data_IF_638920923564
#
_entry.id   IF_638920923564
#
_cell.length_a   1.000
_cell.length_b   1.000
_cell.length_c   1.000
_cell.angle_alpha   90.00
_cell.angle_beta   90.00
_cell.angle_gamma   90.00
#
_symmetry.space_group_name_H-M   'P 1'
#
loop_
_entity.id
_entity.type
_entity.pdbx_description
1 polymer ?
#
# COMPACT_ATOMS: atom_id res chain seq x y z
N UNK A 1 -5.46 -26.42 -10.06
CA UNK A 1 -5.69 -25.82 -8.41
C UNK A 1 -7.04 -24.82 -8.38
N UNK A 2 -7.72 -25.22 -7.78
CA UNK A 2 -8.85 -24.55 -7.96
C UNK A 2 -8.66 -22.92 -7.44
N UNK A 3 -9.28 -21.82 -8.89
CA UNK A 3 -9.34 -20.66 -8.26
C UNK A 3 -9.61 -19.78 -7.10
N UNK A 4 -10.36 -20.46 -6.69
CA UNK A 4 -10.86 -20.21 -5.36
C UNK A 4 -10.21 -20.23 -4.34
N UNK A 5 -9.23 -21.18 -4.57
CA UNK A 5 -7.92 -21.41 -3.43
C UNK A 5 -6.90 -20.29 -3.56
N UNK A 6 -6.54 -19.91 -4.93
CA UNK A 6 -5.59 -19.19 -5.33
C UNK A 6 -5.72 -17.95 -5.06
N UNK A 7 -6.58 -17.34 -4.84
CA UNK A 7 -7.61 -16.43 -4.55
C UNK A 7 -6.92 -16.15 -3.27
N UNK A 8 -8.02 -16.93 -2.20
CA UNK A 8 -7.98 -16.95 -0.73
C UNK A 8 -6.38 -17.04 -0.53
N UNK A 9 -5.72 -17.42 -1.38
CA UNK A 9 -3.82 -17.51 -0.47
C UNK A 9 -3.17 -16.10 -1.16
N UNK A 10 -3.74 -15.36 -2.37
CA UNK A 10 -3.71 -14.15 -3.11
C UNK A 10 -3.80 -13.30 -2.16
N UNK A 11 -5.21 -13.17 -1.45
CA UNK A 11 -5.32 -12.53 -0.64
C UNK A 11 -5.26 -12.49 0.65
N UNK A 12 -4.75 -13.70 1.89
CA UNK A 12 -3.95 -13.91 2.73
C UNK A 12 -1.88 -13.52 2.44
N UNK A 13 -1.58 -13.22 1.42
CA UNK A 13 0.08 -13.15 1.25
C UNK A 13 -0.46 -11.60 0.99
N UNK A 14 -1.72 -10.92 0.56
CA UNK A 14 -1.60 -9.80 0.46
C UNK A 14 -1.90 -8.83 1.83
N UNK A 15 -2.43 -9.22 2.58
CA UNK A 15 -2.67 -9.03 3.92
C UNK A 15 -1.50 -8.89 4.96
N UNK A 16 -0.52 -10.33 4.94
CA UNK A 16 0.53 -10.93 5.75
C UNK A 16 1.83 -9.18 5.26
N UNK A 17 2.06 -9.28 3.96
CA UNK A 17 3.16 -8.33 3.08
C UNK A 17 2.41 -6.65 3.40
N UNK A 18 1.67 -6.84 3.91
CA UNK A 18 0.82 -5.31 4.38
C UNK A 18 1.28 -5.29 5.54
N UNK A 19 1.17 -6.36 6.57
CA UNK A 19 1.54 -6.02 7.89
C UNK A 19 3.16 -6.29 7.99
N UNK A 20 3.82 -6.65 7.02
CA UNK A 20 5.24 -7.01 7.05
C UNK A 20 5.56 -5.51 6.96
N UNK A 21 4.70 -4.65 5.86
CA UNK A 21 5.82 -3.39 5.66
C UNK A 21 5.24 -2.48 6.74
N UNK A 22 4.14 -2.32 7.30
CA UNK A 22 3.79 -1.35 8.60
C UNK A 22 4.41 -1.65 9.25
N UNK A 23 4.77 -2.92 9.98
CA UNK A 23 5.81 -3.37 11.10
C UNK A 23 7.09 -2.64 11.10
N UNK A 24 7.88 -2.95 9.43
CA UNK A 24 8.74 -2.24 9.27
C UNK A 24 9.38 -0.54 9.01
N UNK A 25 7.60 -0.10 8.81
CA UNK A 25 7.81 1.62 8.82
C UNK A 25 8.02 1.69 10.61
N UNK A 26 6.94 1.29 11.27
CA UNK A 26 7.06 1.30 12.76
C UNK A 26 8.18 1.21 13.37
N UNK A 27 9.16 0.27 13.20
CA UNK A 27 10.33 -0.08 13.58
C UNK A 27 11.75 1.09 13.25
N UNK A 28 10.89 1.98 12.19
CA UNK A 28 11.61 3.46 11.81
C UNK A 28 10.97 4.20 12.45
N UNK A 29 10.13 4.48 13.27
CA UNK A 29 9.40 5.49 13.94
C UNK A 29 8.37 5.98 13.29
N UNK A 30 7.96 5.69 12.67
CA UNK A 30 6.85 6.13 11.70
C UNK A 30 5.30 5.69 12.10
N UNK A 31 4.29 6.00 12.13
CA UNK A 31 3.03 5.74 12.60
C UNK A 31 1.74 5.66 11.84
N UNK A 32 1.43 4.02 11.55
CA UNK A 32 0.44 4.16 10.73
C UNK A 32 -1.10 5.00 11.00
N UNK A 33 -1.34 5.87 9.70
CA UNK A 33 -2.43 6.69 9.86
C UNK A 33 -3.74 6.21 9.32
N UNK A 34 -3.74 5.68 8.43
CA UNK A 34 -4.53 4.43 7.62
C UNK A 34 -4.27 3.47 7.03
N UNK A 35 -4.74 1.94 6.75
CA UNK A 35 -4.84 1.23 6.52
C UNK A 35 -5.78 0.74 5.60
N UNK A 36 -5.66 0.35 3.96
CA UNK A 36 -6.46 0.38 3.23
C UNK A 36 -7.29 1.44 2.95
N UNK A 37 -6.73 2.72 2.71
CA UNK A 37 -7.55 3.82 2.57
C UNK A 37 -8.28 4.01 0.85
N UNK A 38 -9.35 4.37 0.87
CA UNK A 38 -10.60 4.16 0.12
C UNK A 38 -11.21 5.27 -0.47
N UNK A 39 -11.37 6.33 -1.55
CA UNK A 39 -11.25 7.29 -1.58
C UNK A 39 -12.57 7.11 -2.97
N UNK A 40 -12.95 8.25 -3.47
CA UNK A 40 -14.04 8.08 -5.24
C UNK A 40 -12.36 8.36 -6.19
N UNK A 41 -11.10 8.94 -5.47
CA UNK A 41 -9.69 9.22 -6.01
C UNK A 41 -9.27 8.17 -6.46
N UNK A 42 -8.87 6.69 -5.59
CA UNK A 42 -8.39 5.70 -5.52
C UNK A 42 -8.40 4.77 -4.42
N UNK A 43 -7.28 4.31 -3.76
CA UNK A 43 -6.97 3.19 -2.99
C UNK A 43 -5.72 3.40 -2.49
N UNK A 44 -5.14 3.07 -1.25
CA UNK A 44 -3.65 3.53 -0.88
C UNK A 44 -3.95 2.38 -0.09
N UNK A 45 -2.70 1.20 0.27
CA UNK A 45 -2.27 0.17 1.04
C UNK A 45 -2.36 0.70 2.37
N UNK A 46 -1.09 1.74 2.58
CA UNK A 46 -1.24 2.19 3.56
C UNK A 46 -0.35 3.62 3.52
N UNK A 47 -1.37 4.46 4.29
CA UNK A 47 -0.93 5.72 5.03
C UNK A 47 0.06 5.73 6.06
N UNK A 48 1.10 6.06 6.52
CA UNK A 48 1.91 6.38 7.52
C UNK A 48 2.60 7.95 7.49
N UNK A 49 3.05 7.70 8.89
CA UNK A 49 3.58 9.79 9.04
C UNK A 49 4.93 9.30 9.82
N UNK A 50 5.65 9.81 9.67
CA UNK A 50 6.85 10.47 10.67
C UNK A 50 7.16 11.88 10.82
N UNK A 51 7.89 12.52 11.76
CA UNK A 51 8.02 13.73 12.16
C UNK A 51 7.86 14.83 11.02
N UNK A 52 7.83 14.57 9.85
CA UNK A 52 8.18 15.55 9.00
C UNK A 52 7.46 15.01 7.49
N UNK A 53 7.63 13.60 7.52
CA UNK A 53 7.30 12.87 5.98
C UNK A 53 5.72 12.27 6.31
N UNK A 54 4.50 11.99 5.13
CA UNK A 54 4.09 11.68 4.94
C UNK A 54 4.24 10.24 3.58
N UNK A 55 3.62 9.34 4.44
CA UNK A 55 4.25 8.10 2.98
C UNK A 55 2.90 7.47 2.86
N UNK A 56 2.74 7.19 1.25
CA UNK A 56 1.62 6.77 0.51
C UNK A 56 2.34 5.51 0.34
N UNK A 57 1.91 4.36 0.54
CA UNK A 57 2.59 3.14 0.02
C UNK A 57 2.09 1.95 -0.31
N UNK A 58 2.36 1.78 -1.67
CA UNK A 58 1.23 0.64 -2.23
C UNK A 58 1.89 -0.64 -1.97
N UNK A 59 1.83 -2.11 -1.49
CA UNK A 59 2.27 -2.67 -1.33
C UNK A 59 2.18 -3.81 -2.37
N UNK A 60 3.28 -4.19 -3.23
CA UNK A 60 3.30 -5.69 -4.13
C UNK A 60 4.08 -7.33 -3.15
N UNK A 61 3.45 -7.79 -3.16
CA UNK A 61 3.71 -9.09 -2.68
C UNK A 61 4.56 -9.84 -3.99
N UNK A 62 5.87 -10.11 -3.53
CA UNK A 62 6.79 -11.11 -5.26
C UNK A 62 7.57 -11.49 -4.68
N UNK A 63 8.63 -12.57 -5.12
CA UNK A 63 9.37 -13.17 -4.79
C UNK A 63 10.82 -11.99 -5.00
N UNK A 64 10.59 -10.89 -5.50
CA UNK A 64 11.91 -10.42 -5.40
C UNK A 64 11.37 -8.69 -5.64
N UNK A 65 12.23 -7.92 -5.39
CA UNK A 65 11.89 -6.33 -5.62
C UNK A 65 11.88 -5.83 -7.10
N UNK A 66 13.08 -6.48 -7.74
CA UNK A 66 12.91 -6.18 -9.20
C UNK A 66 11.48 -7.03 -10.15
N UNK A 67 10.73 -8.11 -9.45
CA UNK A 67 9.19 -8.85 -9.85
C UNK A 67 8.32 -7.61 -9.51
N UNK A 68 8.12 -6.97 -8.09
CA UNK A 68 7.70 -6.17 -7.74
C UNK A 68 7.49 -5.11 -8.49
N UNK A 69 8.63 -4.17 -8.77
CA UNK A 69 8.31 -2.78 -9.56
C UNK A 69 7.84 -3.05 -10.69
N UNK A 70 8.03 -4.17 -11.42
CA UNK A 70 7.55 -4.03 -13.37
C UNK A 70 5.91 -4.21 -12.49
N UNK A 71 5.38 -4.81 -11.50
CA UNK A 71 4.17 -4.81 -11.57
C UNK A 71 2.98 -3.08 -11.19
N UNK A 72 4.21 -2.41 -10.83
CA UNK A 72 3.80 -1.32 -10.73
C UNK A 72 3.15 -0.36 -12.64
N UNK A 73 2.48 -0.07 -12.89
CA UNK A 73 1.80 0.21 -14.50
C UNK A 73 1.63 1.81 -13.93
N UNK A 74 1.79 2.61 -14.71
CA UNK A 74 1.99 4.22 -15.44
C UNK A 74 0.33 4.18 -14.75
N UNK A 75 -0.22 3.55 -15.18
CA UNK A 75 -1.86 3.99 -14.27
C UNK A 75 -1.56 3.52 -12.99
N UNK A 76 -1.91 2.47 -12.37
CA UNK A 76 -1.79 2.19 -10.96
C UNK A 76 -0.90 3.71 -10.48
N UNK A 77 0.61 4.05 -10.44
CA UNK A 77 1.05 4.89 -9.90
C UNK A 77 0.75 6.57 -10.38
N UNK A 78 -0.37 7.27 -10.91
CA UNK A 78 -0.83 7.76 -11.34
C UNK A 78 -2.47 7.80 -10.45
N UNK A 79 -2.60 6.74 -10.28
CA UNK A 79 -3.54 6.39 -9.16
C UNK A 79 -3.06 6.56 -7.44
N UNK A 80 -2.03 6.04 -7.40
CA UNK A 80 -1.89 6.55 -5.92
C UNK A 80 -1.32 7.89 -5.66
N UNK A 81 -1.15 8.52 -6.92
CA UNK A 81 -0.68 9.93 -6.77
C UNK A 81 -2.15 10.64 -6.91
N UNK A 82 -3.18 10.56 -7.20
CA UNK A 82 -4.59 11.09 -7.21
C UNK A 82 -4.85 10.97 -5.82
N UNK A 83 -4.99 9.72 -5.60
CA UNK A 83 -5.46 9.05 -4.35
C UNK A 83 -4.66 9.95 -3.06
N UNK A 84 -3.32 10.06 -2.79
CA UNK A 84 -2.73 10.53 -1.96
C UNK A 84 -2.67 11.89 -1.95
N UNK A 85 -3.48 12.83 -3.42
CA UNK A 85 -3.55 14.33 -3.62
C UNK A 85 -4.82 14.70 -2.78
N UNK A 86 -5.99 13.90 -2.75
CA UNK A 86 -7.36 13.86 -2.10
C UNK A 86 -7.14 13.52 -0.71
N UNK A 87 -6.18 12.75 -0.28
CA UNK A 87 -6.02 12.44 1.19
C UNK A 87 -5.52 13.84 2.14
N UNK A 88 -4.38 14.11 1.37
CA UNK A 88 -3.68 15.57 1.96
C UNK A 88 -5.07 16.69 1.98
N UNK A 89 -6.13 16.67 1.29
CA UNK A 89 -7.21 17.59 1.56
C UNK A 89 -7.39 17.41 1.92
N UNK A 90 -8.17 16.25 2.24
CA UNK A 90 -9.17 16.15 3.55
C UNK A 90 -8.30 15.88 4.71
N UNK A 91 -6.86 16.37 4.92
CA UNK A 91 -6.06 16.14 6.12
C UNK A 91 -5.07 17.41 6.36
N UNK A 92 -5.25 18.39 6.09
CA UNK A 92 -4.58 19.57 6.35
C UNK A 92 -3.24 19.53 7.41
#
# INVERSE_FOLDING_TARGET
>A
MDQRQTGKISYENGHSAENSVRLAYERMGAKLCHHRWRDAAGEIDLILRDKAHLFFVEVKAAQTHDHAARRISPTQAMRSVTAAQSYVEQHP
#
